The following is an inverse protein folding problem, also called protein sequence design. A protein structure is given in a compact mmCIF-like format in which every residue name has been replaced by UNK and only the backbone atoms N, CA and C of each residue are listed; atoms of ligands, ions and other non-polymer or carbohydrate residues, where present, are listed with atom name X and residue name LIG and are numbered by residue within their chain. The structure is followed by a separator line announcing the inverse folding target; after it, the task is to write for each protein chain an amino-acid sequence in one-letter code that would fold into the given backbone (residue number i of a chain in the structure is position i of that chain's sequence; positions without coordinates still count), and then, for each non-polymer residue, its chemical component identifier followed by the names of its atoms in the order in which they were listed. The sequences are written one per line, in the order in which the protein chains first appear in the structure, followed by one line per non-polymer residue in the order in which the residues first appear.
data_IF_144311642006
#
_entry.id   IF_144311642006
#
_cell.length_a   1.000
_cell.length_b   1.000
_cell.length_c   1.000
_cell.angle_alpha   90.00
_cell.angle_beta   90.00
_cell.angle_gamma   90.00
#
_symmetry.space_group_name_H-M   'P 1'
#
loop_
_entity.id
_entity.type
_entity.pdbx_description
1 polymer ?
#
# COMPACT_ATOMS: atom_id res chain seq x y z
N UNK A 1 -1.61 17.84 -25.28
CA UNK A 1 -1.05 17.92 -23.90
C UNK A 1 -0.81 19.34 -23.39
N UNK A 2 -1.93 19.60 -22.45
CA UNK A 2 -1.72 21.71 -22.40
C UNK A 2 -0.35 21.67 -21.30
N UNK A 3 0.32 23.07 -21.58
CA UNK A 3 1.50 23.23 -20.26
C UNK A 3 0.73 23.62 -19.10
N UNK A 4 -0.65 23.72 -18.52
CA UNK A 4 -0.96 24.20 -17.71
C UNK A 4 -1.38 22.86 -16.48
N UNK A 5 -0.71 22.36 -17.38
CA UNK A 5 -1.11 20.53 -15.81
C UNK A 5 0.00 20.33 -14.88
N UNK A 6 1.25 21.43 -15.56
CA UNK A 6 2.23 20.77 -14.73
C UNK A 6 2.80 22.17 -14.08
N UNK A 7 3.34 21.95 -12.52
CA UNK A 7 3.85 23.34 -11.86
C UNK A 7 5.55 23.46 -12.50
N UNK A 8 5.91 24.48 -12.46
CA UNK A 8 7.56 24.74 -12.77
C UNK A 8 8.34 23.85 -12.33
N UNK A 9 7.96 23.48 -10.56
CA UNK A 9 9.22 21.95 -10.09
C UNK A 9 8.96 20.87 -11.23
N UNK A 10 7.61 20.32 -11.69
CA UNK A 10 7.31 19.11 -12.06
C UNK A 10 8.12 19.46 -13.91
N UNK A 11 8.38 20.41 -14.21
CA UNK A 11 9.42 20.58 -15.22
C UNK A 11 10.42 20.86 -14.79
N UNK A 12 10.79 21.50 -13.90
CA UNK A 12 12.77 21.42 -13.28
C UNK A 12 12.93 19.77 -13.07
N UNK A 13 12.27 18.74 -12.32
CA UNK A 13 12.51 17.61 -12.61
C UNK A 13 12.59 16.72 -13.70
N UNK A 14 11.89 16.95 -14.84
CA UNK A 14 12.17 16.51 -15.92
C UNK A 14 13.58 17.32 -16.75
N UNK A 15 13.29 18.43 -16.93
CA UNK A 15 14.83 19.14 -17.21
C UNK A 15 15.84 18.57 -16.12
N UNK A 16 16.12 17.78 -14.81
CA UNK A 16 17.10 17.37 -14.35
C UNK A 16 17.28 16.14 -14.35
N UNK A 17 16.14 15.31 -15.14
CA UNK A 17 16.29 14.02 -15.84
C UNK A 17 16.85 13.72 -17.06
N UNK A 18 16.62 14.89 -17.80
CA UNK A 18 17.40 15.08 -19.01
C UNK A 18 18.87 15.34 -19.46
N UNK A 19 19.10 16.24 -18.04
CA UNK A 19 20.48 16.65 -18.07
C UNK A 19 21.28 15.91 -17.89
N UNK A 20 21.22 15.39 -16.55
CA UNK A 20 21.68 14.71 -15.16
C UNK A 20 21.36 13.35 -15.12
N UNK A 21 20.28 12.80 -15.21
CA UNK A 21 19.76 11.29 -15.50
C UNK A 21 19.40 11.23 -14.03
N UNK A 22 19.27 12.18 -13.31
CA UNK A 22 18.48 11.79 -12.37
C UNK A 22 17.36 12.93 -11.44
N UNK A 23 16.56 12.48 -10.65
CA UNK A 23 15.87 13.50 -9.88
C UNK A 23 16.04 14.06 -8.58
N UNK A 24 16.08 15.17 -8.45
CA UNK A 24 15.75 15.74 -6.86
C UNK A 24 15.17 16.89 -6.32
N UNK A 25 13.60 16.35 -5.90
CA UNK A 25 12.73 16.73 -5.40
C UNK A 25 12.98 18.44 -4.51
N UNK A 26 12.78 19.58 -5.18
CA UNK A 26 12.81 20.86 -3.72
C UNK A 26 11.99 20.54 -2.89
N UNK A 27 12.10 19.65 -1.97
CA UNK A 27 10.87 19.21 -1.03
C UNK A 27 11.80 19.09 0.68
N UNK A 28 11.10 19.71 1.57
CA UNK A 28 11.16 19.85 2.65
C UNK A 28 11.16 18.32 3.00
N UNK A 29 12.74 17.35 3.80
CA UNK A 29 12.98 16.55 4.29
C UNK A 29 11.83 16.00 5.40
N UNK A 30 10.95 16.60 6.14
CA UNK A 30 10.50 17.06 6.90
C UNK A 30 9.08 16.12 6.94
N UNK A 31 8.72 16.54 5.24
CA UNK A 31 7.39 16.23 4.53
C UNK A 31 7.88 14.84 3.02
N UNK A 32 7.40 13.86 4.15
CA UNK A 32 7.75 12.08 3.28
C UNK A 32 6.18 12.48 1.97
N UNK A 33 5.42 12.72 2.54
CA UNK A 33 4.48 12.50 1.58
C UNK A 33 4.59 13.53 0.55
N UNK A 34 4.88 14.36 0.78
CA UNK A 34 5.38 15.59 -0.53
C UNK A 34 6.43 15.24 -1.53
N UNK A 35 6.97 14.72 -0.74
CA UNK A 35 8.63 13.94 -1.58
C UNK A 35 7.79 12.95 -2.84
N UNK A 36 7.12 12.28 -1.84
CA UNK A 36 6.31 10.90 -2.59
C UNK A 36 5.23 11.59 -3.47
N UNK A 37 4.91 12.73 -3.23
CA UNK A 37 4.07 13.19 -4.60
C UNK A 37 4.69 13.77 -5.69
N UNK A 38 6.38 14.16 -5.18
CA UNK A 38 6.89 14.99 -5.95
C UNK A 38 7.17 13.97 -7.01
N UNK A 39 8.04 12.67 -6.59
CA UNK A 39 8.04 11.30 -7.80
C UNK A 39 7.49 11.36 -8.68
N UNK A 40 5.62 11.17 -8.06
CA UNK A 40 4.15 10.47 -9.05
C UNK A 40 4.65 11.72 -9.91
N UNK A 41 4.61 13.28 -9.42
CA UNK A 41 4.79 13.66 -10.78
C UNK A 41 5.38 13.61 -11.57
N UNK A 42 6.55 13.50 -10.88
CA UNK A 42 7.94 13.02 -12.53
C UNK A 42 7.62 12.16 -12.90
N UNK A 43 6.84 10.73 -12.55
CA UNK A 43 6.60 9.48 -13.82
C UNK A 43 5.66 9.99 -14.41
N UNK A 44 4.56 10.81 -13.87
CA UNK A 44 3.38 11.45 -15.25
C UNK A 44 3.94 12.37 -16.29
N UNK A 45 4.77 13.43 -15.81
CA UNK A 45 5.79 14.06 -17.11
C UNK A 45 6.55 13.17 -17.82
N UNK A 46 7.16 12.39 -17.27
CA UNK A 46 8.65 11.63 -17.62
C UNK A 46 7.52 10.41 -18.73
N UNK A 47 6.42 9.90 -18.39
CA UNK A 47 5.23 8.72 -19.27
C UNK A 47 4.93 10.02 -20.49
N UNK A 48 4.67 11.15 -20.03
CA UNK A 48 3.65 11.94 -20.89
C UNK A 48 4.61 12.72 -21.89
N UNK A 49 6.24 13.25 -21.68
CA UNK A 49 6.99 13.49 -22.70
C UNK A 49 7.96 12.50 -23.36
N UNK A 50 7.53 11.34 -22.94
CA UNK A 50 7.82 10.10 -23.44
C UNK A 50 9.79 10.17 -23.19
N UNK A 51 9.88 10.29 -21.83
CA UNK A 51 11.43 10.23 -21.73
C UNK A 51 12.05 9.09 -21.68
N UNK A 52 13.32 8.65 -22.21
CA UNK A 52 13.98 7.18 -22.62
C UNK A 52 14.70 7.19 -20.96
N UNK A 53 14.95 6.01 -20.61
CA UNK A 53 15.81 5.74 -20.09
C UNK A 53 15.57 4.81 -18.61
N UNK A 54 16.70 4.52 -17.71
CA UNK A 54 15.95 3.53 -16.76
C UNK A 54 15.54 3.71 -15.60
N UNK A 55 14.85 4.15 -15.02
CA UNK A 55 14.11 4.74 -13.68
C UNK A 55 14.19 4.21 -12.62
N UNK A 56 14.75 3.06 -12.42
CA UNK A 56 15.31 2.36 -11.48
C UNK A 56 15.49 3.38 -9.77
N UNK A 57 16.31 4.12 -10.52
CA UNK A 57 16.84 4.67 -8.73
C UNK A 57 16.15 5.61 -8.48
N UNK A 58 15.03 6.44 -9.46
CA UNK A 58 14.17 7.20 -8.91
C UNK A 58 12.92 6.05 -8.35
N UNK A 59 12.51 4.98 -9.03
CA UNK A 59 11.35 3.67 -8.09
C UNK A 59 12.00 3.90 -6.58
N UNK A 60 13.31 3.48 -6.65
CA UNK A 60 14.36 3.27 -5.12
C UNK A 60 14.13 4.42 -4.58
N UNK A 61 13.98 5.60 -4.79
CA UNK A 61 13.73 6.81 -3.65
C UNK A 61 12.48 7.12 -3.73
N UNK A 62 11.79 7.04 -4.44
CA UNK A 62 10.28 6.61 -4.33
C UNK A 62 10.17 5.83 -2.93
N UNK A 63 10.76 4.42 -3.18
CA UNK A 63 10.02 3.57 -2.45
C UNK A 63 10.80 3.92 -0.85
N UNK A 64 12.45 4.57 -0.64
CA UNK A 64 12.60 5.01 0.47
C UNK A 64 11.70 6.31 0.95
N UNK A 65 11.48 7.34 0.20
CA UNK A 65 10.15 8.18 0.54
C UNK A 65 8.77 7.19 0.98
N UNK A 66 8.28 6.27 0.52
CA UNK A 66 7.37 5.71 1.11
C UNK A 66 7.40 4.99 2.49
N UNK A 67 8.51 4.65 2.94
CA UNK A 67 9.33 3.42 3.74
C UNK A 67 9.50 4.60 5.02
N UNK A 68 9.95 6.25 4.78
CA UNK A 68 9.72 7.12 5.48
C UNK A 68 8.89 8.18 5.72
N UNK A 69 7.50 7.67 5.12
CA UNK A 69 5.95 8.14 5.10
C UNK A 69 5.80 7.36 5.99
N UNK A 70 5.62 5.49 6.26
CA UNK A 70 5.05 4.48 6.71
C UNK A 70 5.54 4.91 8.21
N UNK A 71 6.75 5.28 8.36
CA UNK A 71 8.10 5.31 9.99
C UNK A 71 7.13 6.39 10.47
N UNK A 72 7.11 7.94 9.78
CA UNK A 72 6.87 9.05 10.73
C UNK A 72 4.90 8.68 10.97
N UNK A 73 4.28 7.84 10.01
CA UNK A 73 3.25 7.76 10.30
C UNK A 73 2.68 6.99 11.51
N UNK A 74 3.65 6.08 11.75
CA UNK A 74 3.17 5.31 12.81
C UNK A 74 3.75 6.01 14.07
N UNK A 75 4.72 7.44 14.46
CA UNK A 75 4.70 7.48 15.45
C UNK A 75 3.97 8.72 16.11
N UNK A 76 2.65 8.76 15.29
CA UNK A 76 1.32 9.53 15.83
C UNK A 76 0.83 9.10 16.76
N UNK A 77 0.10 9.24 18.04
CA UNK A 77 -0.73 9.02 18.92
C UNK A 77 -2.07 8.34 17.82
N UNK A 78 -2.02 6.97 18.61
CA UNK A 78 -3.52 6.28 18.60
C UNK A 78 -4.93 6.64 18.07
N UNK A 79 -4.88 7.73 17.05
CA UNK A 79 -5.96 8.31 15.75
C UNK A 79 -4.91 8.91 14.88
N UNK A 80 -4.87 7.98 13.13
CA UNK A 80 -5.97 7.35 12.33
C UNK A 80 -4.86 6.92 11.40
N UNK A 81 -4.32 5.68 11.49
CA UNK A 81 -3.97 4.38 10.18
C UNK A 81 -5.42 4.92 9.30
N UNK A 82 -6.65 5.21 10.02
CA UNK A 82 -8.00 4.90 8.83
C UNK A 82 -7.79 6.28 8.48
N UNK A 83 -7.02 7.66 8.36
CA UNK A 83 -7.52 8.76 7.62
C UNK A 83 -5.86 9.20 6.63
N UNK A 84 -5.55 8.29 5.19
CA UNK A 84 -4.54 8.24 4.79
C UNK A 84 -4.22 9.57 4.21
N UNK A 85 -3.15 10.21 4.54
CA UNK A 85 -2.18 11.34 4.53
C UNK A 85 -3.42 11.94 3.06
N UNK A 86 -4.06 13.31 3.40
CA UNK A 86 -4.77 14.37 2.56
C UNK A 86 -3.79 14.34 1.23
N UNK A 87 -2.50 14.31 1.36
CA UNK A 87 -1.14 14.71 -0.14
C UNK A 87 -1.22 12.89 -0.59
N UNK A 88 -1.14 11.96 0.11
CA UNK A 88 -1.00 10.63 -0.10
C UNK A 88 -2.24 10.08 -1.19
N UNK A 89 -3.32 10.66 -0.55
CA UNK A 89 -4.75 10.08 -0.87
C UNK A 89 -4.86 11.23 -2.47
N UNK A 90 -4.79 12.20 -2.62
CA UNK A 90 -4.37 13.10 -3.55
C UNK A 90 -3.48 12.68 -4.68
N UNK A 91 -2.47 12.38 -4.09
CA UNK A 91 -1.13 11.40 -4.88
C UNK A 91 -1.93 9.78 -5.41
N UNK A 92 -2.58 9.11 -4.78
CA UNK A 92 -2.96 7.76 -5.13
C UNK A 92 -4.30 8.07 -5.96
N UNK A 93 -4.76 9.08 -6.49
CA UNK A 93 -6.07 9.58 -6.93
C UNK A 93 -5.03 9.96 -8.58
N UNK A 94 -4.15 10.91 -8.68
CA UNK A 94 -3.35 11.37 -9.49
C UNK A 94 -2.90 9.99 -10.18
N UNK A 95 -2.23 9.03 -9.35
CA UNK A 95 -1.69 8.33 -10.29
C UNK A 95 -2.27 6.94 -10.79
N UNK A 96 -3.64 6.53 -10.39
CA UNK A 96 -4.58 5.76 -10.59
C UNK A 96 -5.62 6.25 -12.17
N UNK A 97 -5.69 7.43 -11.85
CA UNK A 97 -6.75 8.16 -12.95
C UNK A 97 -5.60 8.61 -14.05
N UNK A 98 -4.49 9.07 -14.05
CA UNK A 98 -3.16 9.23 -14.83
C UNK A 98 -2.70 7.84 -15.57
N UNK A 99 -2.05 8.34 -16.83
CA UNK A 99 -0.73 7.32 -17.14
C UNK A 99 0.25 7.61 -16.75
N UNK A 100 1.00 6.22 -15.58
CA UNK A 100 1.95 6.41 -14.77
C UNK A 100 2.67 4.60 -15.18
N UNK A 101 3.50 3.83 -14.93
CA UNK A 101 4.48 2.86 -15.07
C UNK A 101 3.44 2.28 -13.54
N UNK A 102 3.31 1.09 -14.67
CA UNK A 102 2.81 0.14 -13.18
C UNK A 102 3.27 -0.36 -11.98
N UNK A 103 4.75 -0.48 -12.47
CA UNK A 103 5.94 -0.20 -11.61
C UNK A 103 5.74 0.52 -9.96
N UNK A 104 5.49 1.84 -10.50
CA UNK A 104 4.89 2.96 -9.48
C UNK A 104 3.47 3.23 -8.84
N UNK A 105 2.60 1.97 -9.74
CA UNK A 105 1.20 2.19 -8.87
C UNK A 105 1.16 0.79 -7.83
N UNK A 106 1.98 -0.10 -8.09
CA UNK A 106 2.47 -0.93 -7.43
C UNK A 106 3.23 -0.55 -5.94
N UNK A 107 4.07 0.08 -6.28
CA UNK A 107 5.00 1.02 -4.88
C UNK A 107 3.76 1.64 -4.28
N UNK A 108 2.74 2.27 -5.01
CA UNK A 108 1.77 2.63 -4.40
C UNK A 108 1.07 1.78 -3.42
N UNK A 109 0.47 1.20 -3.86
CA UNK A 109 -0.32 -0.13 -3.40
C UNK A 109 0.28 -1.09 -2.14
N UNK A 110 1.76 -1.20 -2.44
CA UNK A 110 2.55 -1.46 -1.43
C UNK A 110 2.44 -0.83 -0.06
N UNK A 111 2.04 0.09 -0.11
CA UNK A 111 2.23 1.00 1.37
C UNK A 111 0.68 0.57 2.16
N UNK A 112 -0.07 0.19 1.53
CA UNK A 112 -1.65 -0.53 2.09
C UNK A 112 -1.35 -2.21 2.62
N UNK A 113 -0.47 -2.98 1.97
CA UNK A 113 -0.46 -4.28 2.34
C UNK A 113 -0.74 -4.73 3.69
N UNK A 114 0.22 -3.75 4.35
CA UNK A 114 0.31 -4.99 5.53
C UNK A 114 -1.29 -4.22 6.75
N UNK A 115 -1.23 -3.24 6.76
CA UNK A 115 -2.72 -2.69 7.12
C UNK A 115 -4.02 -3.09 6.54
N UNK A 116 -3.92 -3.42 5.21
CA UNK A 116 -4.97 -4.37 4.53
C UNK A 116 -5.16 -5.47 5.02
N UNK A 117 -4.07 -6.40 4.90
CA UNK A 117 -3.83 -8.02 5.41
C UNK A 117 -4.38 -8.08 6.73
N UNK A 118 -4.11 -7.21 7.58
CA UNK A 118 -4.88 -7.07 8.88
C UNK A 118 -6.01 -7.10 8.74
N UNK A 119 -6.32 -5.70 8.28
CA UNK A 119 -8.22 -5.82 8.17
C UNK A 119 -8.73 -6.97 7.77
N UNK A 120 -8.41 -7.46 6.99
CA UNK A 120 -9.10 -9.00 6.03
C UNK A 120 -9.13 -9.83 7.56
N UNK A 121 -7.70 -10.12 7.93
CA UNK A 121 -8.27 -11.29 9.08
C UNK A 121 -8.48 -10.83 10.33
N UNK A 122 -8.60 -9.91 10.97
CA UNK A 122 -9.45 -9.43 12.11
C UNK A 122 -10.06 -8.10 11.74
N UNK A 123 -11.19 -7.74 11.12
CA UNK A 123 -11.71 -6.51 10.52
C UNK A 123 -12.74 -6.18 11.69
N UNK A 124 -12.41 -5.13 11.94
CA UNK A 124 -13.06 -3.95 12.92
C UNK A 124 -14.00 -3.23 11.87
N UNK A 125 -15.05 -2.96 13.11
CA UNK A 125 -15.61 -1.79 12.02
C UNK A 125 -15.12 -0.54 11.17
N UNK A 126 -14.60 0.27 11.66
CA UNK A 126 -13.37 1.33 12.15
C UNK A 126 -13.12 1.03 10.39
N UNK A 127 -11.92 0.38 10.68
CA UNK A 127 -10.84 0.13 9.42
C UNK A 127 -11.61 -0.45 8.27
N UNK A 128 -12.78 -1.00 8.31
CA UNK A 128 -13.69 -1.50 7.23
C UNK A 128 -14.24 -0.82 6.65
N UNK A 129 -14.70 0.59 7.09
CA UNK A 129 -15.36 2.03 6.56
C UNK A 129 -14.13 2.71 5.95
N UNK A 130 -13.02 2.99 6.69
CA UNK A 130 -11.90 3.28 6.15
C UNK A 130 -11.53 3.03 4.54
N UNK A 131 -11.47 1.67 4.21
CA UNK A 131 -10.97 0.84 3.40
C UNK A 131 -11.83 0.93 2.34
N UNK A 132 -12.84 0.56 2.58
CA UNK A 132 -14.60 0.96 1.61
C UNK A 132 -14.26 2.66 1.20
N UNK A 133 -14.25 3.09 2.01
CA UNK A 133 -14.44 5.10 1.44
C UNK A 133 -12.74 5.41 0.59
N UNK A 134 -11.87 4.79 1.25
CA UNK A 134 -10.47 4.87 0.26
C UNK A 134 -11.06 4.34 -1.14
N UNK A 135 -11.47 3.00 -1.49
CA UNK A 135 -11.47 2.05 -2.88
C UNK A 135 -12.36 2.92 -3.24
N UNK A 136 -13.46 3.09 -2.98
CA UNK A 136 -14.41 4.13 -3.57
C UNK A 136 -13.62 4.74 -4.16
N UNK A 137 -12.82 5.60 -3.66
CA UNK A 137 -12.44 6.65 -4.15
C UNK A 137 -11.65 6.89 -5.16
N UNK A 138 -10.77 6.01 -5.05
CA UNK A 138 -9.41 5.15 -5.88
C UNK A 138 -9.88 4.79 -6.84
N UNK A 139 -10.18 4.36 -7.92
CA UNK A 139 -10.29 2.89 -9.05
C UNK A 139 -9.85 2.95 -9.02
N UNK A 140 -9.49 1.40 -9.06
CA UNK A 140 -8.52 -0.09 -9.27
C UNK A 140 -7.19 0.12 -7.88
N UNK A 141 -7.27 0.56 -7.07
CA UNK A 141 -6.39 0.78 -5.88
C UNK A 141 -6.79 -0.70 -5.32
N UNK A 142 -8.25 -0.88 -4.80
CA UNK A 142 -8.63 -2.38 -4.09
C UNK A 142 -8.29 -3.56 -4.88
N UNK A 143 -8.08 -3.48 -6.20
CA UNK A 143 -7.97 -4.97 -6.65
C UNK A 143 -6.46 -4.85 -6.66
N UNK A 144 -5.55 -3.66 -7.33
CA UNK A 144 -4.17 -3.67 -6.54
C UNK A 144 -3.64 -3.90 -5.97
N UNK A 145 -4.28 -3.87 -4.66
CA UNK A 145 -3.75 -4.25 -2.97
C UNK A 145 -4.12 -5.53 -2.84
N UNK A 146 -4.98 -5.98 -2.96
CA UNK A 146 -5.50 -7.64 -3.35
C UNK A 146 -4.52 -8.48 -3.31
N UNK A 147 -4.19 -8.02 -5.28
CA UNK A 147 -3.21 -8.58 -5.80
C UNK A 147 -2.40 -8.61 -4.95
N UNK A 148 -1.46 -7.74 -4.37
CA UNK A 148 -0.23 -7.89 -3.46
C UNK A 148 -0.07 -8.37 -2.47
N UNK A 149 -1.64 -8.40 -1.65
CA UNK A 149 -1.54 -9.64 -0.80
C UNK A 149 -1.61 -10.28 -1.17
N UNK A 150 -2.36 -11.31 -1.86
CA UNK A 150 -2.21 -12.53 -2.50
C UNK A 150 -0.90 -13.02 -2.86
N UNK A 151 -0.34 -12.57 -3.43
CA UNK A 151 1.45 -12.76 -3.68
C UNK A 151 2.15 -12.23 -2.53
N UNK A 152 2.36 -11.36 -1.60
CA UNK A 152 3.07 -11.64 -0.47
C UNK A 152 2.78 -13.10 0.63
N UNK A 153 1.66 -13.30 0.38
CA UNK A 153 1.93 -15.08 1.38
C UNK A 153 2.59 -16.00 1.06
N UNK A 154 3.67 -16.18 2.42
CA UNK A 154 5.12 -17.08 2.23
C UNK A 154 4.47 -18.02 2.93
N UNK A 155 3.99 -18.31 4.23
CA UNK A 155 3.73 -19.36 4.77
C UNK A 155 2.61 -19.46 5.64
N UNK A 156 1.57 -20.34 5.98
CA UNK A 156 0.58 -20.40 6.66
C UNK A 156 0.79 -21.14 7.71
N UNK A 157 0.71 -21.04 8.67
CA UNK A 157 1.34 -21.67 10.00
C UNK A 157 -0.18 -21.91 11.02
N UNK A 158 -0.48 -23.03 10.88
CA UNK A 158 -1.66 -23.63 11.70
C UNK A 158 -1.03 -24.16 13.05
N UNK A 159 -1.05 -23.03 14.33
CA UNK A 159 -1.32 -24.02 15.41
C UNK A 159 -1.64 -24.73 16.04
N UNK A 160 -1.21 -25.48 17.24
CA UNK A 160 -2.50 -26.38 17.34
C UNK A 160 -3.67 -26.39 18.37
N UNK A 161 -4.66 -27.11 18.05
CA UNK A 161 -5.80 -26.12 18.28
C UNK A 161 -6.11 -26.13 20.13
N UNK A 162 -5.18 -25.96 20.76
CA UNK A 162 -5.12 -25.92 22.17
C UNK A 162 -4.99 -24.51 22.37
N UNK A 163 -4.62 -23.58 21.47
CA UNK A 163 -4.58 -21.95 21.60
C UNK A 163 -5.40 -21.25 20.27
N UNK A 164 -6.46 -22.17 20.23
CA UNK A 164 -7.22 -21.65 18.77
C UNK A 164 -6.74 -20.70 17.87
N UNK A 165 -5.52 -20.28 17.66
CA UNK A 165 -4.57 -19.18 16.98
C UNK A 165 -3.85 -19.59 15.93
N UNK A 166 -4.56 -19.12 14.64
CA UNK A 166 -3.60 -19.18 13.39
C UNK A 166 -2.87 -17.91 13.14
N UNK A 167 -2.02 -17.80 12.64
CA UNK A 167 -0.67 -17.25 12.50
C UNK A 167 -0.23 -17.49 11.23
N UNK A 168 -0.53 -16.61 10.14
CA UNK A 168 -0.33 -16.19 8.57
C UNK A 168 1.07 -14.71 8.73
N UNK A 169 1.68 -15.54 7.85
CA UNK A 169 3.14 -14.83 7.52
C UNK A 169 3.09 -14.48 6.49
N UNK A 170 3.19 -13.05 6.00
CA UNK A 170 3.28 -12.51 5.04
C UNK A 170 4.59 -11.60 4.61
N UNK A 171 5.47 -11.75 3.42
CA UNK A 171 6.30 -10.11 2.80
C UNK A 171 5.37 -9.03 2.79
N UNK A 172 5.98 -8.22 3.63
CA UNK A 172 5.64 -6.55 2.99
C UNK A 172 6.47 -6.13 1.67
N UNK A 173 5.65 -5.83 0.69
CA UNK A 173 6.28 -5.79 -0.43
C UNK A 173 7.22 -4.38 -0.72
N UNK A 174 6.98 -3.33 0.30
CA UNK A 174 7.34 -2.17 0.39
C UNK A 174 8.74 -2.06 1.11
N UNK A 175 9.15 -3.12 2.34
CA UNK A 175 10.17 -2.84 3.04
C UNK A 175 10.69 -4.57 2.41
N UNK A 176 10.27 -5.43 2.41
CA UNK A 176 10.81 -6.77 1.77
C UNK A 176 11.25 -7.83 3.81
N UNK A 177 10.22 -6.82 4.30
CA UNK A 177 9.90 -7.78 5.79
C UNK A 177 8.99 -8.37 5.62
N UNK A 178 9.47 -9.05 6.98
CA UNK A 178 7.97 -10.08 7.25
C UNK A 178 7.25 -9.67 8.17
N UNK A 179 5.07 -9.87 7.82
CA UNK A 179 5.20 -9.19 9.40
C UNK A 179 3.96 -10.55 9.54
N UNK A 180 3.72 -10.43 10.47
CA UNK A 180 2.47 -11.60 11.50
C UNK A 180 1.16 -11.01 11.44
N UNK A 181 -0.07 -11.71 10.97
CA UNK A 181 -1.37 -11.41 11.27
C UNK A 181 -1.48 -12.88 11.97
N UNK A 182 -2.16 -12.44 12.97
CA UNK A 182 -2.79 -13.23 13.92
C UNK A 182 -4.51 -13.53 13.78
N UNK A 183 -4.96 -14.61 13.88
CA UNK A 183 -6.50 -14.97 13.49
C UNK A 183 -7.00 -15.88 14.04
N UNK A 184 -7.96 -15.96 15.23
CA UNK A 184 -8.37 -16.62 16.25
C UNK A 184 -9.24 -17.67 14.67
N UNK A 185 -8.85 -18.82 15.09
CA UNK A 185 -10.20 -19.84 13.71
C UNK A 185 -10.99 -20.55 15.14
N UNK A 186 -12.31 -20.04 15.33
CA UNK A 186 -13.28 -20.26 16.44
C UNK A 186 -13.72 -21.83 15.10
N UNK A 187 -12.95 -23.47 15.61
CA UNK A 187 -13.15 -24.15 15.09
C UNK A 187 -14.74 -24.46 15.63
N UNK A 188 -15.70 -24.48 14.72
CA UNK A 188 -17.13 -24.84 15.11
C UNK A 188 -16.91 -26.41 15.63
N UNK A 189 -16.98 -27.22 16.94
CA UNK A 189 -16.85 -28.08 17.34
C UNK A 189 -18.21 -28.59 16.94
N UNK A 190 -18.24 -29.64 16.15
CA UNK A 190 -19.07 -30.47 15.65
C UNK A 190 -19.55 -31.21 16.85
N UNK A 191 -21.01 -30.73 17.13
CA UNK A 191 -21.97 -31.62 18.42
C UNK A 191 -22.18 -32.62 18.19
N UNK A 192 -21.40 -33.88 19.43
CA UNK A 192 -21.80 -35.18 19.63
C UNK A 192 -23.31 -35.24 18.70
N UNK A 193 -23.15 -36.12 17.73
CA UNK A 193 -24.79 -36.59 17.67
C UNK A 193 -24.67 -37.76 18.63
N UNK A 194 -25.34 -37.31 19.36
CA UNK A 194 -26.45 -38.19 20.66
C UNK A 194 -27.18 -39.44 20.03
N UNK A 195 -26.57 -40.57 19.63
CA UNK A 195 -26.99 -41.64 19.59
C UNK A 195 -27.89 -42.39 20.52
N UNK A 196 -28.90 -41.59 20.43
CA UNK A 196 -30.34 -42.03 21.61
C UNK A 196 -30.06 -44.14 20.59
N UNK A 197 -29.30 -44.87 22.38
CA UNK A 197 -30.12 -45.52 22.18
C UNK A 197 -31.59 -46.80 22.61
N UNK A 198 -31.86 -47.03 21.89
CA UNK A 198 -33.47 -47.29 22.08
C UNK A 198 -33.41 -48.76 22.56
N UNK A 199 -33.29 -48.96 23.74
CA UNK A 199 -33.59 -50.40 24.36
C UNK A 199 -35.55 -50.08 24.02
N UNK A 200 -35.89 -51.49 22.93
CA UNK A 200 -36.94 -52.33 23.24
C UNK A 200 -36.69 -53.39 22.93
#
# INVERSE_FOLDING_TARGET
MELNEWDASTFDMALQWMYIGNVIPDVDPSKPFEEVQSYVQFFRIAEALKLSGSFKLVEQKLRAALIVAQEKHDDGKEDDITTCNPVFKETLKVAFTNPVRQSVRELLASFFVESYANHLLCPDKTTAITFNDLFKMVEGLELEVLRLVGSSLKTISLKKPKDELSTVLLLCPLTDMKFETVKELKVKQSEPMTSKRGTK
#
